data_IF_115978020837
#
_entry.id   IF_115978020837
#
_cell.length_a   1.000
_cell.length_b   1.000
_cell.length_c   1.000
_cell.angle_alpha   90.00
_cell.angle_beta   90.00
_cell.angle_gamma   90.00
#
_symmetry.space_group_name_H-M   'P 1'
#
loop_
_entity.id
_entity.type
_entity.pdbx_description
1 polymer ?
#
# COMPACT_ATOMS: atom_id res chain seq x y z
N UNK A 1 16.44 6.47 -6.93
CA UNK A 1 17.19 6.51 -6.78
C UNK A 1 17.80 5.89 -5.36
N UNK A 2 19.51 5.47 -5.56
CA UNK A 2 19.06 4.09 -4.17
C UNK A 2 18.27 3.23 -4.40
N UNK A 3 17.75 3.03 -3.12
CA UNK A 3 16.65 1.84 -2.66
C UNK A 3 15.48 2.27 -2.50
N UNK A 4 15.17 3.87 -3.15
CA UNK A 4 13.66 4.30 -3.28
C UNK A 4 13.04 4.54 -4.24
N UNK A 5 11.81 3.70 -4.34
CA UNK A 5 10.83 3.61 -5.56
C UNK A 5 10.10 4.19 -5.15
N UNK A 6 9.52 5.36 -6.03
CA UNK A 6 8.39 5.99 -6.13
C UNK A 6 7.67 5.39 -7.39
N UNK A 7 6.42 4.97 -7.41
CA UNK A 7 5.11 4.43 -7.88
C UNK A 7 4.35 5.55 -8.33
N UNK A 8 4.31 5.95 -9.25
CA UNK A 8 3.04 6.92 -10.36
C UNK A 8 2.26 5.98 -10.47
N UNK A 9 1.28 6.07 -10.19
CA UNK A 9 -0.09 5.57 -10.49
C UNK A 9 -0.91 6.30 -10.84
N UNK A 10 -1.36 5.99 -12.42
CA UNK A 10 -2.93 6.90 -13.39
C UNK A 10 -3.69 6.20 -13.69
N UNK A 11 -3.46 4.78 -13.12
CA UNK A 11 -4.47 4.06 -13.59
C UNK A 11 -5.74 4.20 -13.63
N UNK A 12 -6.83 4.04 -14.20
CA UNK A 12 -8.18 4.76 -14.10
C UNK A 12 -9.06 3.93 -13.23
N UNK A 13 -10.00 4.28 -12.13
CA UNK A 13 -10.79 3.57 -11.47
C UNK A 13 -9.86 3.12 -10.42
N UNK A 14 -8.78 3.07 -10.17
CA UNK A 14 -7.64 3.06 -9.07
C UNK A 14 -8.24 4.17 -8.02
N UNK A 15 -7.51 3.06 -6.51
CA UNK A 15 -7.45 3.56 -5.44
C UNK A 15 -6.69 5.16 -5.27
N UNK A 16 -5.66 5.53 -5.98
CA UNK A 16 -4.67 6.25 -6.39
C UNK A 16 -5.51 7.49 -7.49
N UNK A 17 -6.19 7.20 -7.95
CA UNK A 17 -6.72 7.86 -8.75
C UNK A 17 -8.28 8.57 -7.96
N UNK A 18 -8.87 7.97 -6.92
CA UNK A 18 -9.73 8.44 -6.55
C UNK A 18 -9.40 9.27 -5.23
N UNK A 19 -8.16 8.59 -4.79
CA UNK A 19 -7.83 9.92 -3.58
C UNK A 19 -7.23 11.04 -4.09
N UNK A 20 -6.72 11.29 -5.34
CA UNK A 20 -6.17 12.44 -5.37
C UNK A 20 -7.67 13.41 -6.11
N UNK A 21 -8.29 12.96 -6.84
CA UNK A 21 -9.69 13.60 -7.33
C UNK A 21 -9.93 14.26 -5.55
N UNK A 22 -10.03 13.96 -4.31
CA UNK A 22 -10.20 14.46 -2.99
C UNK A 22 -9.33 15.44 -2.70
N UNK A 23 -8.23 14.83 -2.79
CA UNK A 23 -6.90 15.41 -2.01
C UNK A 23 -5.93 16.36 -3.12
N UNK A 24 -6.23 16.27 -4.43
CA UNK A 24 -4.84 16.86 -5.25
C UNK A 24 -3.91 15.97 -5.04
N UNK A 25 -2.96 16.49 -6.05
CA UNK A 25 -1.23 15.49 -6.38
C UNK A 25 -1.38 15.50 -5.25
N UNK A 26 -0.87 14.48 -4.46
CA UNK A 26 -0.20 14.18 -3.41
C UNK A 26 0.00 12.14 -3.20
N UNK A 27 0.49 12.07 -2.01
CA UNK A 27 0.81 10.79 -1.89
C UNK A 27 -0.22 9.65 -1.34
N UNK A 28 -0.81 8.74 -2.40
CA UNK A 28 -1.82 8.06 -1.99
C UNK A 28 -2.15 7.00 -1.38
N UNK A 29 -0.49 6.65 -0.88
CA UNK A 29 -0.23 5.23 -0.64
C UNK A 29 1.16 5.16 0.02
N UNK A 30 1.78 4.35 0.66
CA UNK A 30 2.79 4.03 2.17
C UNK A 30 3.31 2.52 1.63
N UNK A 31 4.12 1.91 1.55
CA UNK A 31 4.61 0.16 1.61
C UNK A 31 5.67 -0.29 2.78
N UNK A 32 5.40 -0.99 3.68
CA UNK A 32 6.10 -1.19 4.21
C UNK A 32 6.85 -2.45 4.25
N UNK A 33 8.35 -2.82 4.41
CA UNK A 33 9.24 -4.33 3.94
C UNK A 33 9.05 -4.98 5.45
N UNK A 34 8.00 -6.21 5.31
CA UNK A 34 7.96 -7.15 6.60
C UNK A 34 8.01 -8.28 6.44
N UNK A 35 8.64 -9.42 7.36
CA UNK A 35 8.90 -10.78 6.94
C UNK A 35 7.98 -11.90 7.40
N UNK A 36 6.78 -11.66 7.10
CA UNK A 36 5.25 -11.89 7.08
C UNK A 36 4.38 -10.70 6.66
N UNK A 37 3.94 -11.04 5.45
CA UNK A 37 2.83 -9.63 5.46
C UNK A 37 1.60 -10.37 5.98
N UNK A 38 1.41 -11.92 5.98
CA UNK A 38 -0.21 -12.06 6.11
C UNK A 38 -0.28 -11.64 8.24
N UNK A 39 0.60 -12.08 8.21
CA UNK A 39 1.20 -12.21 9.99
C UNK A 39 0.92 -10.45 10.23
N UNK A 40 1.71 -9.92 9.49
CA UNK A 40 1.18 -8.05 9.58
C UNK A 40 0.40 -7.55 10.00
N UNK A 41 -0.41 -8.17 8.57
CA UNK A 41 -1.51 -7.81 8.38
C UNK A 41 -2.68 -7.65 9.50
N UNK A 42 -2.94 -9.16 9.83
CA UNK A 42 -3.95 -9.94 10.90
C UNK A 42 -3.66 -9.26 11.83
N UNK A 43 -2.44 -8.98 12.54
CA UNK A 43 -1.60 -8.06 13.58
C UNK A 43 -2.44 -6.94 13.70
N UNK A 44 -1.60 -6.47 12.66
CA UNK A 44 -2.68 -4.85 12.29
C UNK A 44 -4.41 -4.95 13.06
N UNK A 45 -4.64 -5.48 12.17
CA UNK A 45 -6.28 -5.68 12.01
C UNK A 45 -7.02 -6.03 13.44
N UNK A 46 -6.38 -7.23 14.11
CA UNK A 46 -6.01 -7.28 15.79
C UNK A 46 -6.10 -6.37 16.75
N UNK A 47 -5.46 -5.27 16.59
CA UNK A 47 -5.46 -3.67 17.21
C UNK A 47 -5.57 -2.65 16.41
N UNK A 48 -7.04 -2.71 15.57
CA UNK A 48 -7.81 -1.89 15.36
C UNK A 48 -7.84 -1.00 13.93
N UNK A 49 -6.29 -1.65 13.33
CA UNK A 49 -6.72 -1.27 11.88
C UNK A 49 -7.81 -1.55 10.98
N UNK A 50 -8.09 -0.70 10.43
CA UNK A 50 -9.39 -1.49 9.18
C UNK A 50 -8.39 -1.94 7.50
N UNK A 51 -9.14 -2.96 7.69
CA UNK A 51 -8.51 -3.59 6.45
C UNK A 51 -8.60 -3.27 5.23
N UNK A 52 -8.20 -3.29 4.00
CA UNK A 52 -8.65 -2.67 2.99
C UNK A 52 -8.54 -3.89 1.63
N UNK A 53 -9.69 -4.22 1.46
CA UNK A 53 -10.17 -5.84 0.42
C UNK A 53 -10.56 -4.86 -0.68
N UNK A 54 -10.27 -3.37 -0.98
CA UNK A 54 -10.47 -3.56 -2.48
C UNK A 54 -9.49 -3.98 -3.41
N UNK A 55 -10.21 -4.31 -4.35
CA UNK A 55 -9.26 -4.81 -5.98
C UNK A 55 -8.30 -4.05 -6.83
N UNK A 56 -9.27 -2.47 -6.71
CA UNK A 56 -8.19 -1.23 -7.33
C UNK A 56 -6.87 -0.81 -6.18
N UNK A 57 -6.13 -1.31 -5.90
CA UNK A 57 -5.02 -1.62 -5.30
C UNK A 57 -3.32 -0.84 -6.28
N UNK A 58 -2.79 -0.33 -5.96
CA UNK A 58 -1.51 -0.20 -6.98
C UNK A 58 -0.84 -1.45 -6.64
N UNK A 59 -0.41 -2.00 -5.73
CA UNK A 59 -0.17 -3.54 -5.52
C UNK A 59 -0.99 -4.64 -4.96
N UNK A 60 -0.53 -5.85 -5.39
CA UNK A 60 -1.39 -6.95 -5.07
C UNK A 60 -1.00 -7.68 -3.90
N UNK A 61 -1.04 -7.07 -2.85
CA UNK A 61 -0.40 -7.54 -1.55
C UNK A 61 -0.94 -6.76 -0.46
N UNK A 62 -1.45 -7.48 1.05
CA UNK A 62 -2.21 -7.20 1.87
C UNK A 62 -2.19 -5.67 1.81
N UNK A 63 -3.13 -4.75 2.59
CA UNK A 63 -3.01 -3.24 3.14
C UNK A 63 -4.21 -2.97 3.98
N UNK A 64 -3.87 -1.96 4.88
CA UNK A 64 -4.57 -1.21 5.37
C UNK A 64 -5.34 0.79 5.32
N UNK A 65 -5.79 0.67 5.58
CA UNK A 65 -6.51 1.99 5.29
C UNK A 65 -5.63 2.54 6.32
N UNK A 66 -4.77 3.61 6.37
CA UNK A 66 -3.71 4.49 6.37
C UNK A 66 -4.65 5.86 7.07
N UNK A 67 -3.71 6.86 7.35
CA UNK A 67 -3.95 8.51 7.09
C UNK A 67 -4.14 8.96 6.12
N UNK A 68 -5.48 9.62 6.60
CA UNK A 68 -6.58 10.46 5.66
C UNK A 68 -7.08 9.51 4.85
N UNK A 69 -6.97 8.69 4.77
CA UNK A 69 -7.65 7.18 3.69
C UNK A 69 -6.78 6.70 3.00
N UNK A 70 -5.18 7.01 2.86
CA UNK A 70 -3.84 6.56 2.22
C UNK A 70 -3.90 5.19 2.64
N UNK A 71 -3.47 4.26 1.28
CA UNK A 71 -3.06 2.63 1.71
C UNK A 71 -1.94 2.35 2.33
N UNK A 72 -1.67 1.58 3.30
CA UNK A 72 -0.60 1.13 4.07
C UNK A 72 -0.19 -0.34 3.97
N UNK A 73 0.84 -0.59 3.09
CA UNK A 73 0.71 -1.87 2.04
C UNK A 73 2.13 -2.62 3.10
N UNK A 74 1.79 -4.56 3.15
CA UNK A 74 2.82 -4.95 3.62
C UNK A 74 3.63 -5.80 2.37
N UNK A 75 4.81 -5.49 2.74
CA UNK A 75 5.59 -6.30 1.27
C UNK A 75 6.46 -7.03 2.07
N UNK A 76 6.26 -8.39 1.61
CA UNK A 76 7.26 -9.51 2.03
C UNK A 76 8.40 -9.75 1.32
N UNK A 77 7.57 -9.15 -0.35
CA UNK A 77 9.18 -9.87 -1.67
C UNK A 77 10.10 -8.31 -1.45
N UNK A 78 11.04 -8.73 -0.92
CA UNK A 78 12.45 -7.41 -1.14
C UNK A 78 13.43 -8.09 -1.26
N UNK A 79 14.62 -6.84 -1.75
CA UNK A 79 16.19 -7.70 -2.19
C UNK A 79 15.92 -8.89 -2.21
N UNK A 80 16.68 -10.56 -2.40
CA UNK A 80 17.11 -10.99 -2.37
C UNK A 80 15.59 -12.05 -3.09
N UNK A 81 14.76 -11.79 -2.52
CA UNK A 81 13.16 -12.16 -2.13
C UNK A 81 12.51 -11.56 -3.86
N UNK A 82 12.89 -10.56 -4.19
CA UNK A 82 12.39 -10.32 -5.21
C UNK A 82 11.79 -8.33 -4.97
N UNK A 83 10.63 -8.31 -5.66
CA UNK A 83 10.23 -6.87 -5.46
C UNK A 83 9.20 -6.55 -4.79
N UNK A 84 9.20 -5.06 -4.23
CA UNK A 84 8.09 -4.18 -4.72
C UNK A 84 8.61 -2.90 -4.14
N UNK A 85 10.02 -2.45 -4.36
CA UNK A 85 10.93 -3.22 -5.24
C UNK A 85 12.05 -3.00 -4.74
#
# INVERSE_FOLDING_TARGET
>A
QGDINYVVNAEPGSHAMKFVEKHGPCAASMAWRVVDAKNAFEHAVSKGATPYEGTDKALDVPAIVGIGGSLLYFIEAYGEKGSAY
#
